data_IF_475444483994
#
_entry.id   IF_475444483994
#
_cell.length_a   1.000
_cell.length_b   1.000
_cell.length_c   1.000
_cell.angle_alpha   90.00
_cell.angle_beta   90.00
_cell.angle_gamma   90.00
#
_symmetry.space_group_name_H-M   'P 1'
#
loop_
_entity.id
_entity.type
_entity.pdbx_description
1 polymer ?
#
# COMPACT_ATOMS: atom_id res chain seq x y z
N UNK A 1 -28.76 -11.29 39.93
CA UNK A 1 -27.11 -10.66 39.66
C UNK A 1 -26.20 -11.63 39.27
N UNK A 2 -25.24 -11.27 38.19
CA UNK A 2 -25.23 -12.47 37.16
C UNK A 2 -24.45 -11.64 36.30
N UNK A 3 -22.99 -10.91 36.53
CA UNK A 3 -22.32 -10.21 35.94
C UNK A 3 -21.45 -11.33 34.83
N UNK A 4 -22.17 -10.84 33.61
CA UNK A 4 -21.48 -11.53 31.88
C UNK A 4 -20.12 -10.62 31.91
N UNK A 5 -18.76 -11.47 32.11
CA UNK A 5 -17.82 -11.02 32.13
C UNK A 5 -17.61 -10.93 30.36
N UNK A 6 -17.93 -9.83 29.51
CA UNK A 6 -17.31 -9.23 28.06
C UNK A 6 -16.16 -9.85 28.55
N UNK A 7 -15.27 -10.62 27.54
CA UNK A 7 -13.84 -10.74 27.07
C UNK A 7 -13.62 -9.06 27.19
N UNK A 8 -12.68 -8.53 27.35
CA UNK A 8 -11.81 -7.41 26.93
C UNK A 8 -10.97 -7.89 25.42
N UNK A 9 -11.53 -7.32 24.67
CA UNK A 9 -10.07 -7.22 23.43
C UNK A 9 -9.30 -5.87 23.66
N UNK A 10 -8.14 -6.55 24.53
CA UNK A 10 -6.95 -5.56 24.19
C UNK A 10 -5.92 -6.26 22.86
N UNK A 11 -5.82 -5.55 21.98
CA UNK A 11 -4.44 -5.97 21.28
C UNK A 11 -3.86 -4.50 20.82
N UNK A 12 -2.89 -4.42 22.11
CA UNK A 12 -1.88 -3.59 21.93
C UNK A 12 -1.01 -3.92 20.55
N UNK A 13 -1.13 -2.64 19.72
CA UNK A 13 -0.64 -2.64 18.40
C UNK A 13 0.93 -3.35 18.19
N UNK A 14 1.29 -4.28 17.84
CA UNK A 14 2.20 -5.32 17.35
C UNK A 14 2.14 -5.01 15.88
N UNK A 15 3.67 -4.35 15.08
CA UNK A 15 3.64 -4.76 13.61
C UNK A 15 3.83 -5.78 13.41
N UNK A 16 2.74 -6.14 12.07
CA UNK A 16 2.21 -7.38 11.49
C UNK A 16 3.42 -8.12 11.02
N UNK A 17 2.96 -9.79 11.72
CA UNK A 17 4.53 -10.67 11.46
C UNK A 17 4.48 -10.77 10.24
N UNK A 18 5.60 -11.80 9.62
CA UNK A 18 5.58 -12.68 8.39
C UNK A 18 4.90 -13.79 8.66
N UNK A 19 3.86 -14.33 7.50
CA UNK A 19 2.92 -15.31 7.80
C UNK A 19 1.64 -14.92 8.64
N UNK A 20 1.69 -13.84 9.42
CA UNK A 20 0.20 -13.42 9.44
C UNK A 20 -0.69 -13.88 8.63
N UNK A 21 -1.99 -14.34 9.23
CA UNK A 21 -2.87 -14.74 8.30
C UNK A 21 -3.52 -13.57 7.89
N UNK A 22 -3.61 -12.13 8.43
CA UNK A 22 -4.05 -10.75 8.12
C UNK A 22 -3.27 -10.13 6.91
N UNK A 23 -2.10 -10.54 6.45
CA UNK A 23 -1.34 -10.12 5.89
C UNK A 23 -1.67 -10.35 4.25
N UNK A 24 -2.73 -11.32 3.74
CA UNK A 24 -3.08 -12.03 2.90
C UNK A 24 -3.64 -11.24 2.21
N UNK A 25 -3.93 -11.48 1.27
CA UNK A 25 -5.32 -11.10 0.34
C UNK A 25 -6.59 -11.60 0.53
N UNK A 26 -7.62 -11.31 0.53
CA UNK A 26 -8.98 -12.01 0.73
C UNK A 26 -9.62 -11.74 -0.55
N UNK A 27 -10.58 -12.71 -0.90
CA UNK A 27 -11.67 -12.53 -1.92
C UNK A 27 -11.58 -11.15 -2.47
N UNK A 28 -10.92 -11.04 -3.89
CA UNK A 28 -10.88 -9.49 -5.10
C UNK A 28 -12.36 -9.27 -4.96
N UNK A 29 -12.74 -7.97 -5.09
CA UNK A 29 -13.98 -7.73 -5.74
C UNK A 29 -13.33 -7.41 -7.35
N UNK A 30 -14.46 -8.41 -8.69
CA UNK A 30 -13.97 -7.84 -9.66
C UNK A 30 -15.14 -7.74 -10.61
N UNK A 31 -15.11 -6.58 -11.11
CA UNK A 31 -16.80 -6.38 -11.63
C UNK A 31 -16.34 -6.24 -13.50
N UNK A 32 -17.00 -6.52 -14.15
CA UNK A 32 -17.01 -6.42 -15.69
C UNK A 32 -18.05 -5.61 -16.27
N UNK A 33 -17.64 -4.99 -16.71
CA UNK A 33 -18.71 -4.27 -18.19
C UNK A 33 -18.85 -4.11 -19.07
N UNK A 34 -19.29 -5.15 -19.77
CA UNK A 34 -19.18 -5.24 -21.22
C UNK A 34 -20.18 -3.98 -22.45
N UNK A 35 -19.44 -4.20 -23.79
CA UNK A 35 -19.83 -3.12 -24.37
C UNK A 35 -20.84 -4.16 -25.37
N UNK A 36 -21.03 -5.27 -25.58
CA UNK A 36 -21.94 -6.09 -25.51
C UNK A 36 -22.51 -7.38 -25.11
N UNK A 37 -23.54 -7.98 -25.20
CA UNK A 37 -24.28 -9.24 -24.56
C UNK A 37 -22.81 -10.31 -25.29
N UNK A 38 -22.55 -11.08 -24.49
CA UNK A 38 -21.69 -12.36 -24.57
C UNK A 38 -22.59 -13.42 -25.07
N UNK A 39 -21.95 -14.43 -25.75
CA UNK A 39 -22.66 -15.91 -25.89
C UNK A 39 -23.62 -16.91 -24.76
N UNK A 40 -22.69 -16.14 -23.34
CA UNK A 40 -22.92 -17.25 -22.19
C UNK A 40 -23.14 -16.38 -20.71
N UNK A 41 -24.17 -16.56 -20.00
CA UNK A 41 -24.54 -15.37 -18.96
C UNK A 41 -23.57 -15.75 -17.70
N UNK A 42 -22.81 -16.87 -17.97
CA UNK A 42 -21.70 -17.16 -17.02
C UNK A 42 -20.82 -17.51 -17.86
N UNK A 43 -19.58 -17.60 -17.42
CA UNK A 43 -18.16 -17.99 -17.28
C UNK A 43 -17.07 -17.83 -16.87
N UNK A 44 -15.89 -18.28 -16.76
CA UNK A 44 -14.58 -18.47 -16.15
C UNK A 44 -13.83 -17.69 -16.76
N UNK A 45 -13.14 -16.50 -16.18
CA UNK A 45 -11.83 -16.54 -16.54
C UNK A 45 -10.37 -16.69 -15.86
N UNK A 46 -9.41 -15.66 -15.88
CA UNK A 46 -8.04 -16.19 -15.10
C UNK A 46 -7.40 -14.99 -15.08
N UNK A 47 -7.42 -14.33 -13.61
CA UNK A 47 -6.46 -13.59 -13.19
C UNK A 47 -5.18 -13.67 -13.33
N UNK A 48 -4.09 -13.39 -14.34
CA UNK A 48 -2.93 -14.07 -13.89
C UNK A 48 -1.68 -12.87 -13.96
N UNK A 49 -1.05 -13.51 -12.43
CA UNK A 49 0.23 -12.48 -12.23
C UNK A 49 1.30 -13.30 -12.63
N UNK A 50 2.45 -12.43 -13.59
CA UNK A 50 3.66 -13.19 -14.13
C UNK A 50 4.64 -12.19 -13.78
N UNK A 51 6.03 -13.44 -13.06
CA UNK A 51 7.19 -12.49 -12.78
C UNK A 51 7.93 -12.51 -14.19
N UNK A 52 9.09 -11.64 -13.81
CA UNK A 52 10.29 -11.09 -14.64
C UNK A 52 10.99 -12.47 -15.34
N UNK A 53 10.40 -13.49 -14.66
CA UNK A 53 11.20 -15.02 -15.67
C UNK A 53 9.98 -15.47 -16.63
N UNK A 54 8.66 -14.91 -16.29
CA UNK A 54 7.81 -15.25 -17.07
C UNK A 54 6.93 -16.57 -16.63
N UNK A 55 6.92 -16.82 -15.54
CA UNK A 55 6.22 -17.81 -14.83
C UNK A 55 5.16 -17.13 -14.18
N UNK A 56 3.82 -17.75 -13.82
CA UNK A 56 2.81 -17.59 -13.41
C UNK A 56 2.07 -17.77 -12.45
N UNK A 57 1.10 -16.94 -11.48
CA UNK A 57 0.26 -17.27 -10.34
C UNK A 57 -1.27 -17.08 -11.25
N UNK A 58 -2.20 -18.00 -11.15
CA UNK A 58 -2.92 -17.56 -11.43
C UNK A 58 -4.11 -17.63 -10.78
N UNK A 59 -5.36 -17.43 -10.65
CA UNK A 59 -6.59 -17.28 -10.15
C UNK A 59 -7.67 -17.42 -11.00
N UNK A 60 -8.38 -18.27 -10.57
CA UNK A 60 -9.71 -18.94 -11.57
C UNK A 60 -10.43 -18.15 -11.19
N UNK A 61 -11.71 -17.25 -11.76
CA UNK A 61 -12.66 -16.13 -11.21
C UNK A 61 -14.08 -16.92 -12.15
N UNK A 62 -15.07 -17.29 -11.76
CA UNK A 62 -16.72 -17.90 -12.42
C UNK A 62 -16.50 -16.14 -11.86
N UNK A 63 -17.45 -15.84 -13.15
CA UNK A 63 -18.79 -14.96 -13.29
C UNK A 63 -19.88 -15.24 -13.56
N UNK A 64 -21.29 -14.13 -13.14
CA UNK A 64 -22.23 -13.98 -13.02
C UNK A 64 -22.41 -12.85 -13.45
N UNK A 65 -24.42 -13.03 -14.45
CA UNK A 65 -24.33 -11.60 -14.75
C UNK A 65 -25.25 -11.03 -13.13
N UNK A 66 -24.60 -9.59 -12.77
CA UNK A 66 -25.38 -9.17 -12.00
C UNK A 66 -27.04 -7.80 -12.68
N UNK A 67 -26.50 -7.50 -13.85
CA UNK A 67 -27.44 -6.79 -14.07
C UNK A 67 -26.59 -6.01 -15.76
N UNK A 68 -27.34 -5.51 -16.42
CA UNK A 68 -27.78 -5.14 -17.86
C UNK A 68 -26.51 -5.75 -18.67
N UNK A 69 -25.62 -5.29 -18.68
CA UNK A 69 -24.00 -5.41 -19.37
C UNK A 69 -22.98 -5.71 -18.33
N UNK A 70 -23.80 -5.92 -17.08
CA UNK A 70 -22.68 -6.28 -16.04
C UNK A 70 -22.55 -7.39 -15.40
N UNK A 71 -21.26 -7.89 -14.59
CA UNK A 71 -20.78 -9.04 -14.68
C UNK A 71 -20.27 -9.09 -13.16
N UNK A 72 -20.51 -9.64 -12.26
CA UNK A 72 -19.26 -9.43 -11.12
C UNK A 72 -19.00 -11.47 -10.57
N UNK A 73 -17.93 -11.04 -9.80
CA UNK A 73 -17.37 -12.69 -9.60
C UNK A 73 -18.74 -13.39 -8.86
N UNK A 74 -19.01 -14.49 -8.70
CA UNK A 74 -19.87 -15.31 -8.33
C UNK A 74 -18.86 -16.23 -7.57
N UNK A 75 -17.84 -16.73 -8.22
CA UNK A 75 -17.00 -17.88 -6.89
C UNK A 75 -15.72 -17.86 -7.53
N UNK A 76 -14.51 -18.10 -6.92
CA UNK A 76 -13.16 -19.18 -6.77
C UNK A 76 -12.96 -20.36 -7.38
N UNK A 77 -13.51 -21.15 -8.04
CA UNK A 77 -13.39 -22.53 -8.31
C UNK A 77 -12.47 -23.21 -7.89
N UNK A 78 -11.16 -22.81 -7.79
CA UNK A 78 -9.84 -23.49 -7.42
C UNK A 78 -9.42 -22.75 -6.17
N UNK A 79 -10.36 -21.87 -5.41
CA UNK A 79 -9.88 -21.38 -4.14
C UNK A 79 -9.30 -20.18 -4.74
N UNK A 80 -8.20 -19.22 -3.49
CA UNK A 80 -7.86 -18.27 -3.32
C UNK A 80 -6.43 -18.57 -3.50
N UNK A 81 -5.76 -19.39 -2.83
CA UNK A 81 -4.77 -19.93 -2.60
C UNK A 81 -3.35 -19.42 -3.42
N UNK A 82 -3.80 -19.86 -4.48
CA UNK A 82 -2.99 -18.96 -5.34
C UNK A 82 -2.80 -17.46 -5.17
N UNK A 83 -3.55 -16.76 -5.15
CA UNK A 83 -3.44 -14.94 -4.75
C UNK A 83 -2.52 -14.75 -3.52
N UNK A 84 -3.30 -15.82 -2.28
CA UNK A 84 -2.66 -15.42 -0.92
C UNK A 84 -1.20 -15.98 -1.08
N UNK A 85 -0.69 -16.80 -2.19
CA UNK A 85 0.97 -17.22 -1.72
C UNK A 85 1.68 -15.84 -2.29
N UNK A 86 0.67 -14.99 -3.27
CA UNK A 86 1.70 -14.02 -3.67
C UNK A 86 1.94 -13.14 -2.19
N UNK A 87 1.86 -13.21 -0.56
CA UNK A 87 2.68 -12.92 -0.02
C UNK A 87 3.75 -14.13 0.23
N UNK A 88 4.11 -15.03 0.05
CA UNK A 88 4.94 -15.93 0.56
C UNK A 88 6.59 -15.64 0.22
N UNK A 89 7.51 -15.90 0.07
CA UNK A 89 8.90 -15.31 -0.04
C UNK A 89 8.77 -15.75 -1.45
N UNK A 90 9.65 -15.19 -2.36
CA UNK A 90 10.21 -14.93 -3.39
C UNK A 90 8.96 -14.75 -4.64
N UNK A 91 7.69 -14.22 -4.13
CA UNK A 91 6.37 -14.26 -5.04
C UNK A 91 5.90 -13.01 -5.48
N UNK A 92 7.11 -11.73 -4.84
CA UNK A 92 6.42 -9.91 -4.94
C UNK A 92 6.38 -9.93 -6.09
N UNK A 93 7.87 -10.54 -7.11
CA UNK A 93 7.61 -9.84 -8.78
C UNK A 93 6.58 -10.27 -9.28
N UNK A 94 5.75 -10.90 -9.06
CA UNK A 94 4.47 -11.86 -9.42
C UNK A 94 3.27 -10.63 -9.97
N UNK A 95 3.48 -9.56 -9.33
CA UNK A 95 2.62 -8.62 -9.42
C UNK A 95 2.71 -6.98 -10.42
N UNK A 96 4.07 -7.69 -11.05
CA UNK A 96 4.98 -6.46 -11.75
C UNK A 96 4.15 -6.75 -13.55
N UNK A 97 3.40 -7.76 -14.03
CA UNK A 97 2.74 -8.24 -14.43
C UNK A 97 1.62 -8.85 -14.73
N UNK A 98 0.06 -8.18 -15.01
CA UNK A 98 -1.13 -8.54 -14.45
C UNK A 98 -1.72 -9.12 -16.32
N UNK A 99 -2.75 -10.08 -16.03
CA UNK A 99 -2.85 -10.21 -17.21
C UNK A 99 -4.62 -10.62 -16.75
N UNK A 100 -5.90 -10.51 -17.75
CA UNK A 100 -6.75 -11.40 -18.06
C UNK A 100 -7.08 -12.30 -18.99
N UNK A 101 -6.90 -13.02 -18.62
CA UNK A 101 -7.19 -14.35 -19.33
C UNK A 101 -8.81 -15.23 -19.84
N UNK A 102 -8.68 -15.39 -20.95
CA UNK A 102 -9.94 -16.71 -21.33
C UNK A 102 -9.19 -18.37 -21.49
N UNK A 103 -8.06 -18.59 -21.51
CA UNK A 103 -7.26 -19.96 -21.33
C UNK A 103 -8.33 -21.10 -22.01
N UNK A 104 -8.30 -20.56 -22.60
CA UNK A 104 -9.47 -22.07 -24.29
C UNK A 104 -11.07 -21.59 -23.86
N UNK A 105 -11.53 -20.81 -22.83
CA UNK A 105 -13.03 -20.32 -22.93
C UNK A 105 -13.24 -20.47 -24.83
N UNK A 106 -14.34 -19.93 -25.05
CA UNK A 106 -15.39 -20.37 -26.09
C UNK A 106 -15.90 -19.18 -26.32
N UNK A 107 -16.18 -18.23 -25.06
CA UNK A 107 -16.77 -16.98 -25.59
C UNK A 107 -15.65 -16.06 -25.42
N UNK A 108 -15.72 -14.82 -26.38
CA UNK A 108 -15.56 -13.73 -26.31
C UNK A 108 -16.09 -12.47 -25.68
N UNK A 109 -15.41 -11.93 -24.95
CA UNK A 109 -15.86 -10.86 -24.17
C UNK A 109 -15.20 -9.22 -24.51
N UNK A 110 -16.27 -8.70 -24.95
CA UNK A 110 -15.81 -7.27 -25.40
C UNK A 110 -16.19 -6.31 -24.21
N UNK A 111 -14.66 -5.87 -23.68
CA UNK A 111 -15.10 -5.70 -21.91
C UNK A 111 -14.81 -4.06 -22.34
N UNK A 112 -15.84 -3.33 -21.84
CA UNK A 112 -15.69 -1.91 -21.76
C UNK A 112 -15.18 -1.36 -21.18
N UNK A 113 -15.15 -1.53 -19.33
CA UNK A 113 -14.77 -1.14 -18.48
C UNK A 113 -14.98 -2.33 -17.46
N UNK A 114 -13.60 -2.19 -16.71
CA UNK A 114 -13.01 -3.41 -15.54
C UNK A 114 -12.28 -2.95 -14.46
N UNK A 115 -13.39 -3.26 -13.15
CA UNK A 115 -12.94 -3.35 -11.87
C UNK A 115 -12.41 -4.50 -11.33
N UNK A 116 -11.17 -4.11 -10.79
CA UNK A 116 -10.57 -5.11 -9.69
C UNK A 116 -9.44 -4.50 -8.60
N UNK A 117 -10.54 -4.98 -7.10
CA UNK A 117 -10.32 -4.37 -6.10
C UNK A 117 -9.36 -5.71 -5.30
N UNK A 118 -7.94 -5.67 -4.74
CA UNK A 118 -7.60 -6.44 -3.84
C UNK A 118 -8.03 -6.04 -2.52
N UNK A 119 -8.77 -7.00 -1.95
CA UNK A 119 -9.47 -6.86 -0.41
C UNK A 119 -8.35 -7.79 0.56
N UNK A 120 -7.79 -6.93 1.76
CA UNK A 120 -7.32 -6.98 2.92
C UNK A 120 -7.44 -7.26 4.02
N UNK A 121 -7.56 -7.83 5.01
CA UNK A 121 -8.03 -7.86 6.70
C UNK A 121 -7.10 -6.45 6.65
N UNK A 122 -8.08 -5.57 7.24
CA UNK A 122 -8.04 -4.25 7.67
C UNK A 122 -6.40 -4.40 8.74
N UNK A 123 -5.59 -3.83 7.94
CA UNK A 123 -4.16 -4.34 8.83
C UNK A 123 -3.88 -2.89 9.52
N UNK A 124 -3.02 -3.12 10.67
CA UNK A 124 -3.07 -2.11 11.56
C UNK A 124 -2.70 -0.74 11.30
N UNK A 125 -3.90 -0.07 11.43
CA UNK A 125 -3.22 1.57 11.37
C UNK A 125 -5.13 1.97 10.78
N UNK A 126 -5.00 3.61 10.84
CA UNK A 126 -6.52 4.32 10.71
C UNK A 126 -6.02 4.51 8.78
N UNK A 127 -7.68 4.32 8.03
CA UNK A 127 -7.56 4.49 6.49
C UNK A 127 -8.15 5.56 6.45
N UNK A 128 -7.14 6.72 5.47
CA UNK A 128 -7.68 7.47 5.25
C UNK A 128 -9.49 7.93 5.50
N UNK A 129 -9.48 7.24 4.42
CA UNK A 129 -11.40 7.45 4.14
C UNK A 129 -12.10 7.52 5.66
N UNK A 130 -11.67 7.88 6.66
CA UNK A 130 -12.02 8.63 7.79
C UNK A 130 -12.10 9.97 7.95
N UNK A 131 -11.41 10.82 6.99
CA UNK A 131 -11.15 11.74 7.16
C UNK A 131 -11.95 12.46 5.83
N UNK A 132 -12.78 13.29 5.90
CA UNK A 132 -13.03 14.17 4.74
C UNK A 132 -12.55 15.02 4.31
N UNK A 133 -11.20 15.15 4.52
CA UNK A 133 -10.35 16.52 3.94
C UNK A 133 -10.07 16.28 2.60
N UNK A 134 -9.69 17.04 1.70
CA UNK A 134 -9.14 17.19 0.77
C UNK A 134 -7.62 17.83 0.35
N UNK A 135 -7.36 17.20 0.00
CA UNK A 135 -5.36 17.02 0.29
C UNK A 135 -4.96 17.87 -1.28
N UNK A 136 -4.47 18.49 -1.24
CA UNK A 136 -4.16 19.04 -2.97
C UNK A 136 -5.01 17.98 -3.88
N UNK A 137 -6.50 18.33 -4.18
CA UNK A 137 -7.02 17.68 -4.87
C UNK A 137 -7.61 16.32 -4.40
N UNK A 138 -6.66 15.63 -3.55
CA UNK A 138 -7.08 14.21 -3.49
C UNK A 138 -8.18 14.34 -2.31
N UNK A 139 -9.51 13.49 -2.37
CA UNK A 139 -10.15 13.22 -1.20
C UNK A 139 -10.09 12.12 -0.70
N UNK A 140 -9.80 12.34 0.95
CA UNK A 140 -8.81 11.89 1.26
C UNK A 140 -10.29 10.43 1.43
N UNK A 141 -11.46 10.70 1.80
CA UNK A 141 -12.68 9.77 2.19
C UNK A 141 -12.57 8.72 1.04
N UNK A 142 -11.78 8.61 0.32
CA UNK A 142 -11.89 7.49 -0.83
C UNK A 142 -10.56 6.39 -1.03
N UNK A 143 -9.91 6.83 -0.19
CA UNK A 143 -8.59 5.81 0.44
C UNK A 143 -9.06 4.55 1.36
N UNK A 144 -9.40 3.78 0.91
CA UNK A 144 -9.18 2.76 1.74
C UNK A 144 -8.22 1.80 1.66
N UNK A 145 -7.07 1.70 2.63
CA UNK A 145 -6.01 0.78 2.90
C UNK A 145 -6.16 -0.21 2.74
N UNK A 146 -7.42 -1.08 2.96
CA UNK A 146 -8.01 -2.47 2.87
C UNK A 146 -8.34 -3.06 1.60
N UNK A 147 -8.72 -1.92 1.07
CA UNK A 147 -9.34 -2.09 -0.32
C UNK A 147 -8.49 -1.09 -1.48
N UNK A 148 -7.82 -1.45 -2.00
CA UNK A 148 -7.07 -1.25 -2.82
C UNK A 148 -7.36 -1.17 -4.69
N UNK A 149 -7.86 -0.52 -5.31
CA UNK A 149 -8.34 -0.51 -6.55
C UNK A 149 -7.55 -0.85 -7.76
N UNK A 150 -6.56 -2.00 -7.79
CA UNK A 150 -5.81 -2.38 -8.53
C UNK A 150 -5.52 -2.14 -9.80
N UNK A 151 -7.07 -2.10 -10.31
CA UNK A 151 -7.77 -1.85 -12.08
C UNK A 151 -9.22 -1.14 -11.64
N UNK A 152 -9.36 0.02 -12.22
CA UNK A 152 -10.30 0.45 -12.31
C UNK A 152 -10.68 1.58 -13.70
N UNK A 153 -10.56 0.78 -15.05
CA UNK A 153 -10.66 1.57 -16.06
C UNK A 153 -11.49 1.01 -17.09
N UNK A 154 -11.77 1.89 -17.85
CA UNK A 154 -12.21 2.01 -19.34
C UNK A 154 -11.53 0.89 -20.32
N UNK A 155 -10.65 -0.18 -20.45
CA UNK A 155 -10.38 -1.31 -20.56
C UNK A 155 -10.50 -0.79 -22.82
N UNK A 156 -12.43 -1.44 -22.86
CA UNK A 156 -12.59 -1.00 -24.62
C UNK A 156 -11.74 -2.03 -25.03
N UNK A 157 -11.51 -3.41 -24.81
CA UNK A 157 -11.34 -4.27 -25.99
C UNK A 157 -11.61 -5.36 -25.53
N UNK A 158 -11.27 -6.39 -26.53
CA UNK A 158 -12.38 -7.78 -26.46
C UNK A 158 -11.08 -8.80 -25.90
N UNK A 159 -11.89 -9.44 -25.51
CA UNK A 159 -10.83 -11.03 -25.17
C UNK A 159 -11.58 -12.29 -25.69
N UNK A 160 -10.73 -12.37 -26.78
CA UNK A 160 -11.19 -13.52 -27.70
C UNK A 160 -11.41 -14.13 -27.51
N UNK A 161 -12.63 -15.51 -27.67
CA UNK A 161 -12.17 -17.13 -27.74
C UNK A 161 -11.36 -17.78 -27.62
N UNK A 162 -11.07 -18.61 -27.00
CA UNK A 162 -9.27 -19.17 -27.18
C UNK A 162 -8.15 -19.12 -26.32
N UNK A 163 -6.80 -18.90 -26.50
CA UNK A 163 -5.95 -18.69 -25.54
C UNK A 163 -5.72 -17.09 -25.73
N UNK A 164 -6.29 -16.30 -25.39
CA UNK A 164 -6.46 -14.64 -25.57
C UNK A 164 -5.92 -14.22 -24.49
N UNK A 165 -5.64 -13.13 -24.23
CA UNK A 165 -5.07 -12.62 -22.77
C UNK A 165 -5.11 -11.06 -22.74
N UNK A 166 -5.63 -10.49 -22.39
CA UNK A 166 -5.50 -8.87 -22.03
C UNK A 166 -4.62 -8.40 -20.62
N UNK A 167 -3.11 -7.55 -21.50
CA UNK A 167 -2.48 -7.26 -20.25
C UNK A 167 -2.89 -5.83 -19.68
N UNK A 168 -3.07 -6.21 -18.13
CA UNK A 168 -3.46 -5.20 -17.49
C UNK A 168 -2.12 -4.40 -16.79
N UNK A 169 -1.33 -4.37 -17.05
CA UNK A 169 -0.43 -3.51 -16.33
C UNK A 169 -0.56 -1.92 -16.35
N UNK A 170 -0.49 -1.25 -17.61
CA UNK A 170 -0.67 -0.25 -17.69
C UNK A 170 -2.44 0.16 -17.26
N UNK A 171 -3.00 -0.19 -17.10
CA UNK A 171 -4.70 0.08 -16.68
C UNK A 171 -4.07 -0.01 -15.31
N UNK A 172 -3.92 -1.04 -14.40
CA UNK A 172 -2.92 -1.00 -13.12
C UNK A 172 -2.64 0.33 -12.62
N UNK A 173 -1.52 0.85 -13.26
CA UNK A 173 -0.82 1.85 -13.30
C UNK A 173 -1.42 3.38 -13.47
N UNK A 174 -1.90 3.59 -13.92
CA UNK A 174 -3.40 4.32 -14.13
C UNK A 174 -4.55 4.57 -12.79
N UNK A 175 -4.92 3.31 -12.96
CA UNK A 175 -6.15 3.19 -11.29
C UNK A 175 -5.09 3.74 -10.08
N UNK A 176 -4.10 2.87 -10.08
CA UNK A 176 -3.46 3.41 -8.69
C UNK A 176 -3.00 4.75 -8.82
N UNK A 177 -2.11 5.29 -9.93
CA UNK A 177 -2.42 6.89 -10.08
C UNK A 177 -3.43 7.85 -9.46
N UNK A 178 -4.30 7.15 -9.70
CA UNK A 178 -6.09 8.19 -10.32
C UNK A 178 -6.32 7.65 -8.82
N UNK A 179 -6.44 6.44 -7.74
CA UNK A 179 -6.96 6.70 -6.61
C UNK A 179 -5.64 7.33 -5.40
N UNK A 180 -4.61 7.27 -5.96
CA UNK A 180 -3.53 7.86 -4.89
C UNK A 180 -3.39 9.56 -5.58
N UNK A 181 -3.84 9.73 -6.12
CA UNK A 181 -3.92 11.27 -6.36
C UNK A 181 -2.26 11.81 -7.07
N UNK A 182 -1.96 10.74 -8.06
CA UNK A 182 -0.57 11.54 -7.96
C UNK A 182 -0.54 12.25 -9.30
N UNK A 183 0.20 13.27 -9.77
CA UNK A 183 0.57 14.46 -10.07
C UNK A 183 1.99 13.89 -10.86
N UNK A 184 2.34 14.74 -11.81
CA UNK A 184 3.64 14.86 -12.15
C UNK A 184 4.97 15.48 -11.11
N UNK A 185 4.49 16.14 -10.39
CA UNK A 185 5.55 17.08 -9.41
C UNK A 185 5.53 15.82 -8.09
N UNK A 186 4.74 14.84 -8.22
CA UNK A 186 5.31 13.79 -7.18
C UNK A 186 6.65 13.22 -7.60
N UNK A 187 7.75 12.90 -6.88
CA UNK A 187 8.82 12.29 -7.01
C UNK A 187 9.05 10.62 -7.90
N UNK A 188 9.70 11.10 -8.70
CA UNK A 188 9.86 9.20 -9.92
C UNK A 188 9.47 8.04 -8.38
N UNK A 189 10.35 8.37 -7.44
CA UNK A 189 10.71 7.04 -6.70
C UNK A 189 9.45 7.12 -5.39
N UNK A 190 8.24 7.99 -5.44
CA UNK A 190 7.47 8.14 -4.49
C UNK A 190 6.31 7.71 -5.73
N UNK A 191 6.16 7.52 -7.13
CA UNK A 191 5.44 7.57 -7.94
C UNK A 191 5.78 5.78 -8.03
N UNK A 192 6.77 5.59 -8.42
CA UNK A 192 7.03 3.62 -8.19
C UNK A 192 6.55 2.98 -6.97
N UNK A 193 6.51 3.87 -5.88
CA UNK A 193 6.38 2.99 -4.47
C UNK A 193 4.65 2.94 -4.59
N UNK A 194 3.93 3.95 -5.12
CA UNK A 194 2.55 4.51 -5.43
C UNK A 194 2.05 3.18 -6.57
N UNK A 195 3.58 3.11 -7.57
CA UNK A 195 2.86 1.40 -8.54
C UNK A 195 2.58 0.50 -7.60
N UNK A 196 3.68 0.46 -6.93
CA UNK A 196 3.43 -1.29 -5.46
C UNK A 196 2.08 -1.04 -4.59
N UNK A 197 1.47 -0.57 -4.27
CA UNK A 197 0.41 -0.43 -3.89
C UNK A 197 -0.62 -1.39 -4.02
N UNK A 198 -1.21 -2.76 -3.05
CA UNK A 198 -1.71 -3.56 -2.95
C UNK A 198 -0.63 -4.77 -3.18
N UNK A 199 0.42 -4.41 -3.46
CA UNK A 199 1.35 -5.31 -3.52
C UNK A 199 1.97 -6.31 -2.44
N UNK A 200 1.74 -7.32 -2.03
CA UNK A 200 2.15 -8.04 -0.82
C UNK A 200 3.73 -9.22 -1.45
N UNK A 201 4.50 -9.35 -0.39
CA UNK A 201 5.50 -9.92 -0.46
C UNK A 201 7.01 -9.23 0.06
N UNK A 202 7.61 -9.86 0.45
CA UNK A 202 9.38 -9.18 1.02
C UNK A 202 10.31 -9.99 -0.03
N UNK A 203 10.16 -10.83 -1.19
CA UNK A 203 11.23 -10.73 -1.74
C UNK A 203 10.86 -11.41 -3.15
N UNK A 204 11.87 -11.63 -3.45
CA UNK A 204 11.08 -11.97 -5.14
C UNK A 204 12.64 -12.16 -5.96
N UNK A 205 12.68 -12.75 -6.78
CA UNK A 205 13.51 -12.45 -8.52
C UNK A 205 13.63 -11.33 -8.98
N UNK A 206 14.56 -10.66 -9.47
CA UNK A 206 14.26 -9.23 -9.94
C UNK A 206 15.46 -9.89 -11.97
N UNK A 207 15.28 -8.89 -12.63
CA UNK A 207 16.22 -8.59 -13.20
C UNK A 207 17.73 -8.89 -13.18
N UNK A 208 18.27 -8.70 -11.78
CA UNK A 208 19.51 -8.52 -11.01
C UNK A 208 19.43 -10.66 -10.42
N UNK A 209 19.09 -11.00 -10.71
CA UNK A 209 18.57 -12.34 -10.07
C UNK A 209 18.12 -12.23 -8.82
N UNK A 210 17.53 -13.42 -8.34
CA UNK A 210 17.34 -13.90 -6.59
C UNK A 210 17.51 -12.60 -5.63
N UNK A 211 16.32 -11.06 -5.63
CA UNK A 211 16.69 -10.24 -5.30
C UNK A 211 16.74 -10.56 -3.29
N UNK A 212 18.30 -9.71 -3.60
CA UNK A 212 18.61 -10.05 -2.11
C UNK A 212 18.49 -9.68 -1.17
N UNK A 213 17.69 -8.56 -1.55
CA UNK A 213 17.30 -7.34 -0.52
C UNK A 213 16.51 -7.39 0.70
N UNK A 214 15.84 -8.27 0.83
CA UNK A 214 15.01 -9.15 2.45
C UNK A 214 15.24 -10.13 2.86
N UNK A 215 16.61 -9.88 2.92
CA UNK A 215 17.58 -10.59 3.77
C UNK A 215 17.31 -11.04 5.74
N UNK A 216 16.61 -9.42 5.74
CA UNK A 216 16.49 -9.44 7.29
C UNK A 216 15.24 -10.40 8.19
N UNK A 217 15.58 -10.23 8.95
CA UNK A 217 14.25 -10.62 10.26
C UNK A 217 13.01 -9.54 10.01
N UNK A 218 11.33 -9.39 10.16
CA UNK A 218 10.84 -9.03 9.68
C UNK A 218 10.88 -8.37 10.17
N UNK A 219 10.95 -7.35 11.37
CA UNK A 219 11.33 -6.21 12.37
C UNK A 219 11.67 -5.17 11.17
N UNK A 220 12.63 -5.64 10.20
CA UNK A 220 12.93 -4.68 9.67
C UNK A 220 12.69 -4.24 8.30
N UNK A 221 11.76 -4.93 7.58
CA UNK A 221 11.11 -5.24 6.49
C UNK A 221 10.41 -3.42 5.64
N UNK A 222 9.93 -2.94 6.87
CA UNK A 222 9.72 -1.26 6.89
C UNK A 222 10.90 -0.36 6.26
N UNK A 223 12.06 -0.48 6.73
CA UNK A 223 13.25 -0.34 6.59
C UNK A 223 13.92 -0.59 5.22
N UNK A 224 13.91 -1.66 4.81
CA UNK A 224 14.25 -2.13 3.80
C UNK A 224 13.07 -1.70 2.27
N UNK A 225 12.23 -1.49 2.81
CA UNK A 225 11.31 -1.06 1.79
C UNK A 225 11.52 0.69 1.53
N UNK A 226 11.50 1.39 2.62
CA UNK A 226 12.06 2.88 2.46
C UNK A 226 13.39 2.67 1.39
N UNK A 227 14.25 2.19 1.86
CA UNK A 227 15.54 1.95 1.41
C UNK A 227 15.83 1.71 0.16
N UNK A 228 14.70 0.73 -0.20
CA UNK A 228 14.82 0.22 -1.56
C UNK A 228 14.29 1.35 -2.33
N UNK A 229 13.36 2.38 -2.98
CA UNK A 229 13.10 2.57 -3.29
C UNK A 229 14.27 4.11 -3.29
N UNK A 230 15.13 4.69 -2.62
CA UNK A 230 15.65 5.76 -2.67
C UNK A 230 17.22 4.92 -3.10
N UNK A 231 17.40 3.49 -3.45
CA UNK A 231 18.45 2.57 -3.42
C UNK A 231 18.20 2.93 -5.45
N UNK A 232 17.21 2.65 -5.44
CA UNK A 232 16.82 2.26 -7.12
C UNK A 232 16.67 3.67 -8.04
N UNK A 233 16.10 4.65 -6.91
CA UNK A 233 16.18 6.45 -7.79
C UNK A 233 17.22 6.75 -7.17
N UNK A 234 18.53 6.40 -6.80
CA UNK A 234 20.11 6.75 -6.88
C UNK A 234 20.12 8.31 -5.45
N UNK A 235 19.48 8.19 -4.99
CA UNK A 235 18.64 8.93 -3.46
C UNK A 235 20.02 8.41 -2.47
N UNK A 236 21.08 8.99 -2.03
CA UNK A 236 22.23 8.87 -1.16
C UNK A 236 21.15 9.93 0.30
N UNK A 237 21.79 8.88 0.81
CA UNK A 237 22.36 9.91 2.45
C UNK A 237 23.56 10.27 3.06
N UNK A 238 24.41 10.89 3.29
CA UNK A 238 25.81 10.71 3.51
C UNK A 238 26.42 9.98 2.34
N UNK A 239 26.45 10.49 1.04
CA UNK A 239 27.11 9.57 -0.16
C UNK A 239 26.86 8.80 -0.25
N UNK A 240 26.33 7.45 0.62
CA UNK A 240 25.84 6.32 1.20
C UNK A 240 24.96 5.73 0.21
N UNK A 241 25.00 4.81 -0.22
CA UNK A 241 23.77 3.50 -1.33
C UNK A 241 22.91 3.29 -0.04
N UNK A 242 22.22 3.05 0.42
CA UNK A 242 21.19 2.72 0.77
C UNK A 242 20.55 1.09 0.66
N UNK A 243 21.15 0.39 -0.11
CA UNK A 243 20.84 -1.19 -0.88
C UNK A 243 20.78 -1.78 0.23
N UNK A 244 22.12 -1.59 1.23
CA UNK A 244 22.24 -2.68 2.55
C UNK A 244 21.67 -2.66 3.65
N UNK A 245 20.56 -1.46 3.81
CA UNK A 245 19.90 -0.78 4.88
C UNK A 245 18.39 -1.82 5.20
N UNK A 246 19.12 -2.34 6.45
CA UNK A 246 18.25 -3.96 6.73
C UNK A 246 17.38 -3.23 8.69
N UNK A 247 17.71 -1.99 8.83
CA UNK A 247 17.34 -1.89 9.75
C UNK A 247 16.78 -0.38 10.07
N UNK A 248 15.44 -0.22 10.71
CA UNK A 248 15.06 1.46 10.83
C UNK A 248 15.79 2.34 12.02
N UNK A 249 16.37 1.53 12.75
CA UNK A 249 17.68 2.57 13.52
C UNK A 249 18.65 3.02 12.46
N UNK A 250 19.36 2.43 11.94
CA UNK A 250 19.85 2.71 11.06
C UNK A 250 19.43 3.60 9.58
N UNK A 251 18.74 3.52 9.60
CA UNK A 251 18.28 5.07 8.33
C UNK A 251 17.74 6.05 9.63
N UNK A 252 17.70 6.10 10.92
CA UNK A 252 17.56 7.07 11.99
C UNK A 252 18.84 7.72 12.04
N UNK A 253 19.95 7.12 12.13
CA UNK A 253 21.73 7.56 12.08
C UNK A 253 22.24 7.89 11.30
N UNK A 254 21.48 7.39 10.01
CA UNK A 254 21.82 8.44 8.61
C UNK A 254 21.75 9.59 8.77
N UNK A 255 20.38 9.66 8.59
CA UNK A 255 19.73 11.04 8.40
C UNK A 255 20.46 12.12 9.58
N UNK A 256 20.04 11.50 11.03
CA UNK A 256 21.00 12.02 12.07
C UNK A 256 22.42 12.27 11.59
N UNK A 257 23.05 11.91 11.34
CA UNK A 257 24.57 11.92 11.03
C UNK A 257 24.71 13.27 9.90
N UNK A 258 24.19 13.57 9.25
CA UNK A 258 23.99 14.49 8.09
C UNK A 258 22.91 16.03 8.81
N UNK A 259 22.37 15.73 9.88
CA UNK A 259 21.80 16.57 11.00
C UNK A 259 20.49 16.96 9.68
N UNK A 260 19.99 15.95 9.45
CA UNK A 260 18.38 16.06 8.77
C UNK A 260 17.58 15.69 9.04
N UNK A 261 17.40 14.83 10.37
CA UNK A 261 16.52 14.49 11.49
C UNK A 261 15.97 15.49 11.70
N UNK A 262 14.18 15.20 12.13
CA UNK A 262 13.86 16.39 12.72
C UNK A 262 12.56 15.67 13.67
N UNK A 263 12.75 16.15 14.69
CA UNK A 263 11.19 15.54 15.71
C UNK A 263 10.24 16.39 15.94
N UNK A 264 8.74 15.17 15.58
CA UNK A 264 7.57 16.00 15.77
C UNK A 264 7.32 16.78 16.96
N UNK A 265 6.95 18.14 17.67
CA UNK A 265 6.47 18.05 18.75
C UNK A 265 4.90 18.78 18.81
N UNK A 266 4.68 17.54 19.49
CA UNK A 266 2.78 17.71 20.08
C UNK A 266 2.76 18.14 21.10
N UNK A 267 3.50 18.50 22.02
CA UNK A 267 3.65 19.35 23.44
C UNK A 267 3.80 21.45 23.03
N UNK A 268 4.19 21.45 21.73
CA UNK A 268 3.82 22.63 22.20
C UNK A 268 2.48 23.44 20.88
N UNK A 269 2.44 24.49 21.05
CA UNK A 269 1.51 25.37 20.02
C UNK A 269 1.78 25.37 18.57
N UNK A 270 2.97 24.61 18.24
CA UNK A 270 4.00 24.74 17.08
C UNK A 270 3.89 23.45 16.61
N UNK A 271 2.67 22.55 16.03
CA UNK A 271 2.72 21.21 15.99
C UNK A 271 3.70 21.22 14.47
N UNK A 272 4.80 21.38 14.56
CA UNK A 272 5.88 20.81 13.16
C UNK A 272 6.57 19.86 13.59
N UNK A 273 7.79 19.49 12.74
CA UNK A 273 8.88 18.79 12.70
C UNK A 273 10.32 19.47 12.88
N UNK A 274 11.19 19.74 14.10
CA UNK A 274 12.03 20.64 14.38
C UNK A 274 13.22 20.05 14.07
N UNK A 275 14.41 20.63 13.99
CA UNK A 275 15.77 19.81 13.98
C UNK A 275 15.96 20.52 15.26
N UNK A 276 16.61 18.98 15.57
CA UNK A 276 16.94 19.33 17.30
C UNK A 276 18.86 20.25 17.51
N UNK A 277 19.42 20.07 16.54
CA UNK A 277 20.37 20.31 16.04
C UNK A 277 20.51 22.09 16.19
N UNK A 278 19.37 22.36 14.97
CA UNK A 278 19.58 23.84 14.71
C UNK A 278 18.42 24.44 15.27
N UNK A 279 17.42 23.80 15.55
CA UNK A 279 15.62 24.74 15.95
C UNK A 279 14.87 24.95 15.06
N UNK A 280 15.54 24.50 13.63
CA UNK A 280 14.70 24.75 12.45
C UNK A 280 13.20 23.92 12.35
N UNK A 281 12.38 24.46 11.89
CA UNK A 281 11.20 23.90 11.68
C UNK A 281 11.00 23.78 9.95
N UNK A 282 10.48 22.58 10.04
CA UNK A 282 10.02 21.81 8.80
C UNK A 282 8.57 21.21 8.48
N UNK A 283 8.60 21.27 7.24
CA UNK A 283 7.20 20.77 6.37
C UNK A 283 7.36 19.85 5.63
N UNK A 284 6.72 18.34 6.17
CA UNK A 284 7.13 17.28 5.46
C UNK A 284 6.84 17.13 3.65
N UNK A 285 7.52 16.96 3.18
CA UNK A 285 7.46 16.70 2.08
C UNK A 285 7.24 15.15 1.12
N UNK A 286 6.63 14.94 0.13
CA UNK A 286 6.63 13.62 -0.52
C UNK A 286 7.98 13.11 -0.65
N UNK A 287 8.06 12.10 -0.17
CA UNK A 287 9.35 10.96 -0.11
C UNK A 287 10.19 11.51 1.05
N UNK A 288 10.20 12.19 2.06
CA UNK A 288 10.61 11.90 2.87
C UNK A 288 10.40 11.32 3.88
N UNK A 289 11.42 10.53 4.79
CA UNK A 289 11.64 9.61 5.69
C UNK A 289 10.54 9.80 6.69
N UNK A 290 9.73 8.77 6.82
CA UNK A 290 9.16 8.93 8.43
C UNK A 290 9.55 8.01 9.32
N UNK A 291 9.74 8.18 10.47
CA UNK A 291 10.13 6.76 11.40
C UNK A 291 9.30 7.06 12.49
N UNK A 292 8.17 5.88 13.05
CA UNK A 292 7.76 6.10 14.67
C UNK A 292 8.64 4.99 15.35
N UNK A 293 8.49 5.14 16.24
CA UNK A 293 9.20 5.14 17.44
C UNK A 293 8.30 4.67 18.77
N UNK A 294 8.50 3.94 19.61
CA UNK A 294 7.54 3.44 20.94
C UNK A 294 8.75 3.49 21.65
N UNK A 295 8.12 2.89 23.12
CA UNK A 295 8.50 3.38 24.19
C UNK A 295 10.30 2.28 24.42
N UNK A 296 9.73 1.08 23.60
CA UNK A 296 11.43 0.25 23.36
C UNK A 296 12.42 0.69 22.34
N UNK A 297 11.91 1.40 21.71
CA UNK A 297 12.94 2.25 20.35
C UNK A 297 12.25 2.57 19.18
N UNK A 298 12.88 2.28 17.94
CA UNK A 298 12.60 2.71 16.74
C UNK A 298 11.71 1.29 16.26
N UNK A 299 10.17 1.42 15.98
CA UNK A 299 9.46 0.42 15.58
C UNK A 299 9.26 0.31 13.97
N UNK A 300 8.81 1.59 13.45
CA UNK A 300 8.27 1.17 11.65
C UNK A 300 8.85 2.51 11.48
N UNK A 301 9.00 2.29 9.92
CA UNK A 301 10.14 3.36 8.77
C UNK A 301 8.76 3.16 7.41
N UNK A 302 8.58 4.66 7.36
CA UNK A 302 7.43 4.62 6.05
C UNK A 302 7.87 5.82 5.28
N UNK A 303 7.27 6.04 3.92
CA UNK A 303 7.54 7.24 3.36
C UNK A 303 6.79 8.26 3.12
N UNK A 304 6.96 9.38 3.26
CA UNK A 304 5.75 10.75 3.57
C UNK A 304 5.24 10.51 1.77
N UNK A 305 3.85 10.92 2.06
CA UNK A 305 3.23 10.64 0.47
C UNK A 305 2.64 12.41 0.45
N UNK A 306 2.40 12.64 1.60
CA UNK A 306 1.28 14.14 1.55
C UNK A 306 1.80 14.37 3.06
N UNK A 307 1.73 15.73 3.12
CA UNK A 307 1.58 16.69 4.67
C UNK A 307 -0.23 16.95 4.44
N UNK A 308 -0.61 17.08 5.65
CA UNK A 308 -1.85 17.11 5.61
C UNK A 308 -1.75 17.77 6.86
N UNK A 309 -2.45 19.20 6.33
CA UNK A 309 -1.96 20.39 7.71
C UNK A 309 -3.83 20.23 8.13
N UNK A 310 -3.57 21.14 9.51
CA UNK A 310 -4.95 21.03 10.28
C UNK A 310 -5.90 21.79 9.20
N UNK A 311 -6.79 21.59 9.84
CA UNK A 311 -8.32 21.52 9.18
C UNK A 311 -9.24 22.69 10.96
N UNK A 312 -8.95 23.86 11.40
CA UNK A 312 -9.63 24.41 12.39
C UNK A 312 -11.10 24.08 12.41
N UNK A 313 -11.61 24.38 11.05
CA UNK A 313 -12.67 24.02 11.33
C UNK A 313 -13.48 23.14 10.90
N UNK A 314 -12.86 22.07 10.68
CA UNK A 314 -13.13 20.54 10.88
C UNK A 314 -13.67 20.15 11.90
N UNK A 315 -15.20 19.06 11.64
CA UNK A 315 -15.81 18.62 12.55
C UNK A 315 -15.38 17.69 13.48
N UNK A 316 -14.26 16.87 13.25
CA UNK A 316 -13.40 15.91 13.76
C UNK A 316 -12.31 16.50 14.98
N UNK A 317 -12.21 15.87 15.82
CA UNK A 317 -11.01 16.48 16.56
C UNK A 317 -9.95 16.04 15.95
N UNK A 318 -9.84 15.07 15.54
CA UNK A 318 -8.58 14.06 14.58
C UNK A 318 -8.27 15.26 13.36
N UNK A 319 -9.13 15.90 12.99
CA UNK A 319 -8.93 16.92 11.47
C UNK A 319 -8.33 18.42 11.84
N UNK A 320 -8.64 19.04 13.26
CA UNK A 320 -8.07 19.40 13.95
C UNK A 320 -6.31 19.80 14.10
N UNK A 321 -6.04 18.45 13.65
CA UNK A 321 -4.65 18.48 14.08
C UNK A 321 -3.93 17.92 12.90
N UNK A 322 -2.24 18.50 13.09
CA UNK A 322 -1.44 17.86 11.26
C UNK A 322 -1.41 16.31 11.35
N UNK A 323 -1.56 15.82 10.08
CA UNK A 323 -1.72 14.15 10.03
C UNK A 323 -0.77 14.00 9.07
N UNK A 324 -0.50 12.97 8.39
CA UNK A 324 0.62 12.53 7.38
C UNK A 324 -0.19 11.55 6.54
N UNK A 325 0.28 11.67 5.07
CA UNK A 325 -0.78 10.69 4.64
C UNK A 325 0.77 9.81 4.09
N UNK A 326 0.58 8.84 4.23
CA UNK A 326 2.45 7.81 3.55
C UNK A 326 1.94 6.32 3.25
N UNK A 327 2.86 6.29 2.12
CA UNK A 327 3.22 4.67 1.79
C UNK A 327 3.74 4.00 2.92
N UNK A 328 3.00 3.15 3.12
CA UNK A 328 3.04 2.09 3.80
C UNK A 328 3.16 0.55 3.65
N UNK A 329 4.44 -0.36 3.75
CA UNK A 329 4.81 -1.50 3.67
C UNK A 329 5.30 -2.63 4.12
N UNK A 330 5.91 -3.69 3.78
CA UNK A 330 5.49 -4.20 2.12
C UNK A 330 4.12 -5.31 2.30
N UNK A 331 3.64 -4.90 3.29
CA UNK A 331 2.05 -6.13 3.62
C UNK A 331 1.17 -5.28 4.67
N UNK A 332 0.17 -4.76 3.01
CA UNK A 332 0.58 -4.93 1.80
C UNK A 332 0.76 -3.28 1.93
N UNK A 333 1.96 -3.08 0.83
CA UNK A 333 1.95 -1.43 0.14
C UNK A 333 0.90 -0.76 0.17
N UNK A 334 0.63 -0.26 0.71
CA UNK A 334 -0.73 0.82 0.89
C UNK A 334 -0.97 2.20 1.49
N UNK A 335 -2.11 3.14 1.13
CA UNK A 335 -2.10 4.60 1.57
C UNK A 335 -2.19 4.43 3.35
N UNK A 336 -1.62 5.00 4.12
CA UNK A 336 -2.37 5.46 5.29
C UNK A 336 -2.14 6.70 5.93
N UNK A 337 -3.29 7.09 6.42
CA UNK A 337 -3.69 7.97 7.58
C UNK A 337 -2.52 7.95 9.16
N UNK A 338 -1.39 8.40 9.20
CA UNK A 338 -0.60 8.43 10.53
C UNK A 338 -1.54 9.75 11.12
N UNK A 339 -1.73 9.81 12.39
CA UNK A 339 -2.61 10.76 13.29
C UNK A 339 -1.25 10.90 14.32
N UNK A 340 -0.40 11.58 14.11
CA UNK A 340 1.10 12.14 14.58
C UNK A 340 0.81 12.57 15.95
N UNK A 341 0.12 13.35 15.88
CA UNK A 341 -0.67 14.43 17.39
C UNK A 341 -0.66 13.72 18.22
N UNK A 342 -2.11 12.33 17.92
CA UNK A 342 -3.29 11.81 18.54
C UNK A 342 -2.09 10.97 18.94
N UNK A 343 -1.56 10.24 18.59
CA UNK A 343 -0.52 9.24 18.63
C UNK A 343 0.59 9.38 19.61
N UNK A 344 1.42 10.54 19.90
CA UNK A 344 2.25 10.89 20.72
C UNK A 344 1.90 11.22 21.72
N UNK A 345 0.62 11.67 21.93
CA UNK A 345 -0.59 11.94 23.14
C UNK A 345 -1.01 11.24 23.89
N UNK A 346 -1.48 9.83 23.05
CA UNK A 346 -2.13 8.64 23.61
C UNK A 346 -1.22 7.82 24.98
N UNK A 347 -1.83 7.29 25.86
CA UNK A 347 -1.01 6.87 27.02
C UNK A 347 -1.84 5.28 26.99
N UNK A 348 -0.91 4.36 27.56
CA UNK A 348 -1.10 2.97 27.81
C UNK A 348 -0.28 1.89 26.91
N UNK A 349 -0.15 0.67 27.16
CA UNK A 349 0.48 -0.17 26.55
C UNK A 349 1.15 0.19 24.47
N UNK A 350 2.26 0.43 24.78
CA UNK A 350 3.00 0.53 23.52
C UNK A 350 3.01 2.42 23.29
N UNK A 351 2.37 3.16 23.83
CA UNK A 351 2.17 4.57 23.91
C UNK A 351 2.89 5.45 25.12
N UNK A 352 3.23 6.31 24.83
CA UNK A 352 3.15 7.10 23.81
C UNK A 352 4.23 7.05 22.77
N UNK A 353 3.78 6.95 21.42
CA UNK A 353 4.62 6.96 20.30
C UNK A 353 5.57 8.18 20.25
N UNK A 354 6.49 7.74 19.33
CA UNK A 354 7.82 9.69 18.82
C UNK A 354 8.23 9.40 17.86
N UNK A 355 7.48 10.58 17.01
CA UNK A 355 7.98 10.37 15.23
C UNK A 355 9.13 11.59 14.86
N UNK A 356 10.07 11.07 14.29
CA UNK A 356 11.02 11.51 13.40
C UNK A 356 10.97 11.10 11.88
N UNK A 357 11.66 12.43 11.67
CA UNK A 357 11.76 12.78 9.54
C UNK A 357 13.13 12.63 9.30
N UNK A 358 13.14 11.92 8.66
CA UNK A 358 14.31 12.17 7.58
C UNK A 358 14.27 13.08 6.70
N UNK A 359 14.69 14.30 6.39
CA UNK A 359 14.68 15.27 4.83
C UNK A 359 15.57 14.52 3.93
N UNK A 360 14.78 14.18 3.20
CA UNK A 360 15.57 14.12 1.35
C UNK A 360 15.51 15.91 0.70
N UNK A 361 16.26 15.34 -0.69
CA UNK A 361 16.77 16.79 -1.07
C UNK A 361 16.17 16.43 -2.33
#
# INVERSE_FOLDING_TARGET
MSNIFSPKKPHAMGDMKKGDPNNRPLDPKITIVLSRPPAHNNFDRHLSFQDHTGAFIRLKVSFKKISGLTWGVSAFPDGIEALQSLVYPGNRSYWDRMYLENRGGDTTLHIKHLKIVMCYNNPSGSSPDVSKQIVNGLNLSLINHAEIPIVDWDINMPLLSGYDKIELTEFRKRSLYRWAGVTDDDPDFVRAAIEDCGKSGSDGSDQYGKNPKYAGDITELCSEFVSWYYYEHGIKVNGKSLKDITSTKTLHELFKAEKKLYRYNSGTSNQYFINDDSGETYVPKSGDYLERRGPDGAEHSMLIYRWVPKDPNATKADDKLNQILVINGPWPVTLRLVKIHKEEKMTGEGYPKDYWLGRVD
#
